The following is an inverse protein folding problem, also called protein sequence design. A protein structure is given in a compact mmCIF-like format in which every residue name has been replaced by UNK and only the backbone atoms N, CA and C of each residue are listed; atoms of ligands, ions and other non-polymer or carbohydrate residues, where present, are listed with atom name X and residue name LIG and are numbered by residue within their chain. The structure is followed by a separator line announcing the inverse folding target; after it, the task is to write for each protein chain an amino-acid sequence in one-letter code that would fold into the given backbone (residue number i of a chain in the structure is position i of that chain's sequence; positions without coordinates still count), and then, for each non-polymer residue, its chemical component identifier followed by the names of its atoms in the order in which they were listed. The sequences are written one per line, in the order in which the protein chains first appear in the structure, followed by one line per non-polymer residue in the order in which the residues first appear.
data_IF_636432731682
#
_entry.id   IF_636432731682
#
_cell.length_a   1.000
_cell.length_b   1.000
_cell.length_c   1.000
_cell.angle_alpha   90.00
_cell.angle_beta   90.00
_cell.angle_gamma   90.00
#
_symmetry.space_group_name_H-M   'P 1'
#
loop_
_entity.id
_entity.type
_entity.pdbx_description
1 polymer ?
#
# COMPACT_ATOMS: atom_id res chain seq x y z
N UNK A 1 1.00 12.99 4.17
CA UNK A 1 2.16 12.19 3.36
C UNK A 1 3.14 13.21 3.86
N UNK A 2 2.83 14.65 3.37
CA UNK A 2 3.78 15.97 3.42
C UNK A 2 4.45 15.83 4.69
N UNK A 3 3.77 15.69 5.78
CA UNK A 3 4.51 16.18 7.78
C UNK A 3 5.33 14.31 7.64
N UNK A 4 4.59 13.76 7.20
CA UNK A 4 5.72 12.04 7.67
C UNK A 4 6.61 12.24 7.27
N UNK A 5 6.57 12.74 5.67
CA UNK A 5 7.93 12.83 5.01
C UNK A 5 8.65 14.05 5.62
N UNK A 6 8.60 14.89 6.09
CA UNK A 6 9.02 16.14 6.69
C UNK A 6 9.62 15.84 8.03
N UNK A 7 9.00 14.89 9.16
CA UNK A 7 9.12 14.38 10.14
C UNK A 7 10.33 13.78 9.88
N UNK A 8 10.89 12.35 8.90
CA UNK A 8 11.72 11.68 8.44
C UNK A 8 12.79 12.51 8.27
N UNK A 9 12.47 13.03 7.38
CA UNK A 9 13.89 13.98 6.60
C UNK A 9 14.47 15.35 7.77
N UNK A 10 13.80 15.66 8.34
CA UNK A 10 14.06 16.37 9.68
C UNK A 10 14.83 15.42 10.63
N UNK A 11 14.64 14.21 10.92
CA UNK A 11 15.12 13.55 11.76
C UNK A 11 16.65 12.92 11.30
N UNK A 12 16.69 12.80 9.79
CA UNK A 12 17.68 12.19 9.34
C UNK A 12 18.88 13.45 9.60
N UNK A 13 18.15 14.80 9.47
CA UNK A 13 18.98 15.83 9.61
C UNK A 13 19.16 16.15 11.20
N UNK A 14 18.76 15.88 11.71
CA UNK A 14 18.89 16.20 13.37
C UNK A 14 19.85 15.39 14.03
N UNK A 15 20.27 13.68 13.44
CA UNK A 15 21.09 13.27 13.78
C UNK A 15 22.66 13.08 12.96
N UNK A 16 22.63 14.11 11.85
CA UNK A 16 23.96 14.22 11.25
C UNK A 16 23.97 12.91 9.78
N UNK A 17 22.62 12.34 9.72
CA UNK A 17 22.95 11.60 8.82
C UNK A 17 22.46 12.52 7.54
N UNK A 18 23.13 11.47 6.33
CA UNK A 18 23.17 12.16 4.48
C UNK A 18 21.08 11.56 4.57
N UNK A 19 20.98 11.78 3.11
CA UNK A 19 20.04 11.35 3.08
C UNK A 19 20.01 9.85 1.86
N UNK A 20 21.13 9.31 2.45
CA UNK A 20 21.21 8.09 1.74
C UNK A 20 21.88 7.53 3.06
N UNK A 21 21.36 6.71 3.68
CA UNK A 21 21.52 5.65 4.93
C UNK A 21 21.30 4.07 4.81
N UNK A 22 22.56 3.58 5.04
CA UNK A 22 22.97 2.26 4.77
C UNK A 22 21.86 1.39 5.99
N UNK A 23 21.07 0.27 5.75
CA UNK A 23 20.42 -0.78 5.94
C UNK A 23 20.39 -2.20 5.55
N UNK A 24 21.20 -2.57 6.25
CA UNK A 24 22.10 -4.23 5.86
C UNK A 24 22.73 -3.98 4.71
N UNK A 25 22.65 -4.77 3.62
CA UNK A 25 23.53 -4.50 2.31
C UNK A 25 22.70 -3.71 1.68
N UNK A 26 22.07 -3.31 1.90
CA UNK A 26 21.32 -1.99 0.85
C UNK A 26 21.48 -0.37 1.45
N UNK A 27 21.08 0.14 0.21
CA UNK A 27 21.40 1.53 0.80
C UNK A 27 20.39 2.20 0.32
N UNK A 28 19.70 3.06 1.27
CA UNK A 28 18.28 3.43 1.38
C UNK A 28 18.66 5.24 0.99
N UNK A 29 18.05 5.51 -0.41
CA UNK A 29 17.91 7.14 -0.42
C UNK A 29 16.99 8.04 -0.24
N UNK A 30 16.84 8.41 0.76
CA UNK A 30 16.23 9.62 1.55
C UNK A 30 15.49 10.96 1.18
N UNK A 31 15.89 11.19 -0.24
CA UNK A 31 15.80 12.37 -1.02
C UNK A 31 14.33 12.35 -1.17
N UNK A 32 14.29 13.97 -0.69
CA UNK A 32 13.13 14.30 -1.41
C UNK A 32 12.69 15.12 -2.36
N UNK A 33 11.71 14.80 -3.03
CA UNK A 33 10.24 14.27 -2.44
C UNK A 33 10.08 12.39 -2.69
N UNK A 34 9.39 12.27 -1.44
CA UNK A 34 9.67 10.53 -1.66
C UNK A 34 8.36 10.32 -2.53
N UNK A 35 8.82 9.05 -3.37
CA UNK A 35 7.60 8.23 -4.20
C UNK A 35 6.26 8.40 -3.81
N UNK A 36 5.41 8.31 -4.73
CA UNK A 36 4.23 8.51 -4.24
C UNK A 36 3.15 7.77 -5.55
N UNK A 37 3.21 6.65 -5.29
CA UNK A 37 1.91 5.64 -5.93
C UNK A 37 0.91 4.84 -5.47
N UNK A 38 0.03 4.98 -6.59
CA UNK A 38 -1.03 3.80 -6.27
C UNK A 38 -0.71 2.35 -6.43
N UNK A 39 -1.27 1.72 -5.35
CA UNK A 39 -1.43 0.21 -5.34
C UNK A 39 -1.61 -0.26 -6.88
N UNK A 40 -2.65 0.22 -7.41
CA UNK A 40 -2.66 -0.60 -8.64
C UNK A 40 -1.36 -0.39 -9.71
N UNK A 41 -0.90 0.52 -9.73
CA UNK A 41 0.26 1.16 -10.50
C UNK A 41 1.57 0.20 -9.72
N UNK A 42 1.84 0.09 -8.59
CA UNK A 42 2.62 -0.92 -7.95
C UNK A 42 2.46 -2.11 -8.08
N UNK A 43 1.34 -2.55 -8.36
CA UNK A 43 0.97 -3.83 -8.39
C UNK A 43 1.05 -4.42 -9.78
N UNK A 44 0.43 -3.62 -11.05
CA UNK A 44 1.11 -3.46 -12.56
C UNK A 44 2.56 -3.67 -12.79
N UNK A 45 3.23 -2.81 -12.44
CA UNK A 45 4.75 -2.71 -11.88
C UNK A 45 5.72 -4.13 -11.53
N UNK A 46 5.18 -4.33 -10.45
CA UNK A 46 5.77 -5.43 -9.92
C UNK A 46 5.02 -6.78 -10.28
N UNK A 47 4.42 -7.27 -10.84
CA UNK A 47 3.65 -8.21 -11.25
C UNK A 47 4.00 -8.39 -12.65
N UNK A 48 3.42 -7.51 -13.57
CA UNK A 48 3.44 -7.78 -14.67
C UNK A 48 1.83 -7.68 -15.23
N UNK A 49 1.02 -7.88 -14.29
CA UNK A 49 -0.46 -8.25 -14.12
C UNK A 49 -1.80 -7.04 -14.39
N UNK A 50 -2.62 -6.80 -15.30
CA UNK A 50 -3.42 -6.14 -14.76
C UNK A 50 -4.04 -5.96 -13.64
N UNK A 51 -4.11 -4.87 -12.68
CA UNK A 51 -4.90 -5.17 -11.01
C UNK A 51 -6.29 -5.20 -11.73
N UNK A 52 -7.12 -4.58 -12.58
CA UNK A 52 -8.67 -4.68 -12.58
C UNK A 52 -9.17 -5.99 -13.32
N UNK A 53 -7.97 -6.56 -14.03
CA UNK A 53 -8.69 -8.34 -14.24
C UNK A 53 -8.20 -9.39 -13.53
N UNK A 54 -9.63 -9.13 -12.95
CA UNK A 54 -10.03 -10.56 -12.02
C UNK A 54 -9.39 -11.63 -11.81
N UNK A 55 -9.66 -12.38 -13.21
CA UNK A 55 -9.47 -13.27 -13.68
C UNK A 55 -8.12 -13.35 -14.27
N UNK A 56 -6.92 -12.79 -14.42
CA UNK A 56 -5.51 -12.70 -14.50
C UNK A 56 -4.70 -12.68 -13.01
N UNK A 57 -5.37 -11.82 -12.51
CA UNK A 57 -4.85 -11.85 -10.90
C UNK A 57 -5.27 -12.68 -10.25
N UNK A 58 -6.14 -13.75 -10.27
CA UNK A 58 -6.49 -15.09 -9.63
C UNK A 58 -5.84 -16.06 -10.10
N UNK A 59 -5.61 -16.19 -11.77
CA UNK A 59 -4.57 -17.02 -12.01
C UNK A 59 -3.04 -16.97 -11.92
N UNK A 60 -2.80 -15.20 -11.76
CA UNK A 60 -1.58 -15.41 -11.44
C UNK A 60 -1.10 -15.45 -9.70
N UNK A 61 -1.77 -15.54 -9.15
CA UNK A 61 -1.79 -15.59 -7.06
C UNK A 61 -1.29 -17.02 -7.03
N UNK A 62 -2.73 -17.88 -8.57
CA UNK A 62 -2.35 -19.65 -8.19
C UNK A 62 -1.18 -20.10 -8.54
N UNK A 63 -0.60 -19.20 -9.18
CA UNK A 63 0.59 -19.55 -9.85
C UNK A 63 1.68 -19.57 -8.99
N UNK A 64 1.27 -18.47 -8.22
CA UNK A 64 2.07 -18.57 -6.55
C UNK A 64 2.23 -18.97 -5.78
N UNK A 65 1.04 -20.10 -6.04
CA UNK A 65 0.20 -21.08 -4.60
C UNK A 65 -0.46 -20.71 -3.82
N UNK A 66 -1.02 -19.46 -3.86
CA UNK A 66 -1.87 -18.95 -2.78
C UNK A 66 -2.97 -19.57 -3.44
N UNK A 67 -4.14 -19.47 -2.09
CA UNK A 67 -5.38 -20.31 -1.79
C UNK A 67 -6.37 -18.83 -2.64
N UNK A 68 -7.28 -18.97 -3.75
CA UNK A 68 -7.71 -18.35 -4.10
C UNK A 68 -9.66 -19.02 -4.10
N UNK A 69 -9.73 -19.76 -3.42
CA UNK A 69 -10.93 -20.08 -3.63
C UNK A 69 -11.16 -19.86 -2.92
N UNK A 70 -13.35 -19.45 -3.00
CA UNK A 70 -13.72 -18.83 -1.79
C UNK A 70 -13.36 -17.34 -1.84
N UNK A 71 -12.38 -16.47 -1.73
CA UNK A 71 -12.18 -15.14 -1.49
C UNK A 71 -12.52 -14.28 -2.51
N UNK A 72 -13.19 -13.44 -1.76
CA UNK A 72 -13.05 -11.93 -2.47
C UNK A 72 -11.87 -11.51 -3.59
N UNK A 73 -11.94 -11.17 -4.49
CA UNK A 73 -10.68 -10.52 -5.12
C UNK A 73 -9.96 -9.89 -4.84
N UNK A 74 -10.70 -8.46 -4.11
CA UNK A 74 -9.53 -7.80 -3.59
C UNK A 74 -8.40 -8.27 -2.46
N UNK A 75 -9.39 -9.49 -1.95
CA UNK A 75 -8.00 -10.32 -0.98
C UNK A 75 -7.21 -10.73 -1.69
N UNK A 76 -7.46 -11.51 -3.10
CA UNK A 76 -6.42 -12.31 -3.79
C UNK A 76 -5.57 -11.32 -4.09
N UNK A 77 -5.71 -10.35 -4.45
CA UNK A 77 -5.04 -9.48 -4.97
C UNK A 77 -4.17 -8.67 -3.99
N UNK A 78 -4.65 -8.28 -3.08
CA UNK A 78 -3.43 -8.06 -1.05
C UNK A 78 -2.69 -9.52 -1.10
N UNK A 79 -3.13 -10.23 -1.34
CA UNK A 79 -2.03 -11.81 -0.94
C UNK A 79 -1.25 -11.44 -2.11
N UNK A 80 -1.25 -11.47 -3.18
CA UNK A 80 -0.02 -11.08 -4.40
C UNK A 80 0.25 -9.67 -4.04
N UNK A 81 -0.20 -8.37 -3.40
CA UNK A 81 0.58 -7.48 -3.29
C UNK A 81 1.40 -7.82 -2.42
N UNK A 82 0.92 -8.16 -1.10
CA UNK A 82 1.61 -8.41 0.07
C UNK A 82 3.27 -9.52 0.06
N UNK A 83 3.02 -10.88 -1.51
CA UNK A 83 3.84 -11.20 -1.23
C UNK A 83 4.84 -10.88 -2.80
N UNK A 84 4.56 -10.07 -3.19
CA UNK A 84 5.30 -9.37 -5.13
C UNK A 84 5.46 -8.17 -4.61
N UNK A 85 4.73 -7.44 -4.02
CA UNK A 85 5.05 -6.00 -4.19
C UNK A 85 6.17 -5.31 -3.19
N UNK A 86 5.17 -5.69 -1.76
CA UNK A 86 6.32 -5.07 -0.44
C UNK A 86 7.91 -4.93 -0.28
N UNK A 87 7.94 -6.55 -0.14
CA UNK A 87 9.43 -6.71 -0.67
C UNK A 87 10.24 -5.78 -1.36
N UNK A 88 9.67 -5.39 -2.69
CA UNK A 88 10.71 -5.04 -3.73
C UNK A 88 10.70 -3.72 -3.50
N UNK A 89 9.64 -2.64 -2.15
CA UNK A 89 9.85 -1.57 -2.10
C UNK A 89 11.05 -0.95 -1.07
N UNK A 90 12.16 -0.91 -1.56
CA UNK A 90 13.67 -0.38 -1.23
C UNK A 90 13.60 0.64 -0.86
N UNK A 91 13.36 1.90 -1.65
CA UNK A 91 13.31 2.94 -1.61
C UNK A 91 11.99 4.09 -0.50
N UNK A 92 11.65 4.80 -0.27
CA UNK A 92 10.47 5.80 0.51
C UNK A 92 9.39 5.78 -0.25
N UNK A 93 8.24 5.29 -0.18
CA UNK A 93 7.27 5.31 -1.04
C UNK A 93 6.05 5.13 -0.50
N UNK A 94 5.34 6.00 -0.84
CA UNK A 94 4.34 6.17 -0.42
C UNK A 94 3.26 5.44 -1.35
N UNK A 95 2.24 4.73 -0.77
CA UNK A 95 1.32 3.70 -1.21
C UNK A 95 -0.09 4.23 -0.93
N UNK A 96 -1.09 4.70 -1.97
CA UNK A 96 -1.95 5.42 -1.88
C UNK A 96 -3.31 4.56 -2.77
N UNK A 97 -4.39 4.66 -2.63
CA UNK A 97 -5.58 4.10 -3.50
C UNK A 97 -5.81 3.13 -2.91
N UNK A 98 -5.73 2.29 -1.63
CA UNK A 98 -6.21 1.18 -1.46
C UNK A 98 -7.48 0.58 -1.93
N UNK A 99 -8.08 -0.61 -2.10
CA UNK A 99 -9.48 -0.72 -2.48
C UNK A 99 -10.14 -0.60 -0.88
N UNK A 100 -11.52 -0.27 -0.95
CA UNK A 100 -12.12 -0.16 0.01
C UNK A 100 -12.31 -1.36 0.44
N UNK A 101 -12.73 -2.22 -0.32
CA UNK A 101 -13.05 -3.37 0.23
C UNK A 101 -12.18 -4.20 1.36
N UNK A 102 -10.85 -4.20 1.04
CA UNK A 102 -9.99 -4.53 2.17
C UNK A 102 -9.53 -3.53 3.63
N UNK A 103 -10.29 -2.39 3.24
CA UNK A 103 -9.75 -1.17 4.45
C UNK A 103 -11.75 -1.07 5.49
N UNK A 104 -11.82 -1.82 6.14
CA UNK A 104 -13.28 -1.44 6.39
C UNK A 104 -13.37 -0.22 7.42
N UNK A 105 -12.34 0.01 7.93
CA UNK A 105 -12.76 1.15 9.04
C UNK A 105 -12.32 2.46 8.45
N UNK A 106 -11.92 2.35 7.18
CA UNK A 106 -11.72 3.88 6.15
C UNK A 106 -12.52 4.17 5.71
N UNK A 107 -12.66 5.68 5.87
CA UNK A 107 -13.80 6.55 4.41
C UNK A 107 -12.89 6.51 2.97
N UNK A 108 -14.30 6.20 2.72
CA UNK A 108 -14.07 6.16 0.77
C UNK A 108 -14.10 7.27 0.41
N UNK A 109 -13.37 7.19 -0.72
CA UNK A 109 -12.75 8.54 -1.32
C UNK A 109 -14.41 9.52 -1.60
N UNK A 110 -14.32 10.44 -2.27
CA UNK A 110 -16.06 10.83 -2.52
C UNK A 110 -15.92 11.00 -4.01
N UNK A 111 -14.90 10.77 -4.65
CA UNK A 111 -14.96 11.11 -6.11
C UNK A 111 -14.58 9.75 -6.79
N UNK A 112 -14.56 8.24 -6.09
CA UNK A 112 -14.11 6.97 -6.40
C UNK A 112 -14.41 6.40 -4.61
N UNK A 113 -15.46 5.45 -4.53
CA UNK A 113 -16.21 4.95 -3.52
C UNK A 113 -15.31 3.55 -3.41
N UNK A 114 -15.05 3.16 -4.42
CA UNK A 114 -14.29 1.61 -4.37
C UNK A 114 -12.54 1.78 -4.00
N UNK A 115 -12.55 2.92 -3.59
CA UNK A 115 -10.70 3.38 -3.31
C UNK A 115 -11.19 4.06 -1.85
N UNK A 116 -10.19 3.50 -1.00
CA UNK A 116 -10.03 4.15 0.67
C UNK A 116 -8.93 5.24 0.39
N UNK A 117 -10.06 6.31 1.62
CA UNK A 117 -8.80 7.13 1.56
C UNK A 117 -7.43 7.02 2.93
N UNK A 118 -7.12 6.36 2.12
CA UNK A 118 -6.04 5.69 3.39
C UNK A 118 -4.34 5.86 2.41
N UNK A 119 -3.02 6.12 3.29
CA UNK A 119 -2.47 5.87 2.67
C UNK A 119 -0.97 5.40 3.47
N UNK A 120 0.00 4.25 3.17
CA UNK A 120 0.92 3.40 3.72
C UNK A 120 2.37 4.19 3.53
N UNK A 121 3.45 4.27 4.20
CA UNK A 121 4.74 4.29 4.02
C UNK A 121 5.81 3.49 3.92
N UNK A 122 6.34 2.66 2.97
CA UNK A 122 6.92 1.30 2.63
C UNK A 122 8.16 2.25 2.82
N UNK A 123 9.30 1.71 3.12
CA UNK A 123 10.53 1.68 3.52
C UNK A 123 11.37 0.40 3.56
N UNK A 124 12.29 0.03 2.73
CA UNK A 124 12.90 -1.10 2.44
C UNK A 124 12.08 -2.86 2.89
N UNK A 125 10.97 -2.67 2.35
CA UNK A 125 10.04 -3.79 2.26
C UNK A 125 9.45 -3.76 3.84
N UNK A 126 9.27 -2.48 4.51
CA UNK A 126 8.56 -2.63 6.12
C UNK A 126 7.73 -1.25 5.79
N UNK A 127 6.53 -1.43 6.43
CA UNK A 127 5.49 -0.41 6.69
C UNK A 127 5.90 0.36 7.66
N UNK A 128 6.76 1.67 7.60
CA UNK A 128 6.79 2.49 8.93
C UNK A 128 5.88 3.52 9.35
N UNK A 129 4.85 3.92 7.97
CA UNK A 129 3.64 4.56 8.45
C UNK A 129 2.24 4.31 7.72
N UNK A 130 1.02 4.35 8.61
CA UNK A 130 0.35 4.31 8.35
C UNK A 130 -0.99 5.15 8.36
N UNK A 131 -1.43 5.68 7.35
CA UNK A 131 -2.95 6.48 8.03
C UNK A 131 -4.34 6.76 7.18
N UNK A 132 -5.06 7.35 7.81
CA UNK A 132 -6.10 6.81 6.86
C UNK A 132 -6.99 8.20 7.46
N UNK A 133 -8.32 8.33 6.54
CA UNK A 133 -9.40 9.26 7.06
C UNK A 133 -10.22 7.95 7.60
N UNK A 134 -10.78 8.39 9.34
CA UNK A 134 -11.57 7.17 9.65
C UNK A 134 -13.26 7.23 9.08
N UNK A 135 -13.49 6.19 9.13
CA UNK A 135 -15.09 5.75 9.07
C UNK A 135 -15.80 6.20 10.22
N UNK A 136 -16.78 7.33 9.55
CA UNK A 136 -17.39 7.89 10.18
C UNK A 136 -18.89 7.74 10.01
N UNK A 137 -19.14 7.09 8.94
CA UNK A 137 -20.92 6.65 8.67
C UNK A 137 -21.02 5.25 9.19
N UNK A 138 -22.07 5.31 10.61
CA UNK A 138 -22.60 4.12 11.20
C UNK A 138 -23.39 3.10 10.11
N UNK A 139 -23.72 3.33 9.29
CA UNK A 139 -25.10 2.65 8.36
C UNK A 139 -23.99 2.35 7.11
N UNK A 140 -22.78 2.59 6.83
CA UNK A 140 -22.03 2.02 6.12
C UNK A 140 -21.38 0.94 7.32
N UNK A 141 -20.40 1.53 8.32
CA UNK A 141 -20.24 0.21 9.04
C UNK A 141 -20.86 -0.92 9.64
N UNK A 142 -21.98 -0.54 10.13
CA UNK A 142 -23.02 -1.81 9.97
C UNK A 142 -23.05 -2.80 9.04
N UNK A 143 -23.51 -2.39 7.89
CA UNK A 143 -23.49 -3.30 6.43
C UNK A 143 -21.83 -3.82 5.83
N UNK A 144 -20.98 -2.93 6.99
CA UNK A 144 -19.43 -3.96 6.53
C UNK A 144 -19.36 -5.02 7.65
N UNK A 145 -20.00 -5.37 8.54
CA UNK A 145 -19.92 -6.02 9.86
C UNK A 145 -21.09 -7.63 9.47
N UNK A 146 -22.05 -7.01 8.47
CA UNK A 146 -22.75 -8.57 8.13
C UNK A 146 -22.38 -8.86 6.88
N UNK A 147 -21.12 -8.11 6.32
CA UNK A 147 -20.55 -8.83 5.38
C UNK A 147 -20.06 -10.68 5.52
#
# INVERSE_FOLDING_TARGET
MDLTEAVIANALKAIGAGTTVPYGDTQVDFSTPFARKTYDELFAENTGVDPTDQNAVKEYAASLGLHVEGKHPDVIKNEVFEEKVEDALVGPVFVTDYPASICPLTKRKADNPDVAERFELFINGMELANAYTELNDPDLQLSLIHI
#
